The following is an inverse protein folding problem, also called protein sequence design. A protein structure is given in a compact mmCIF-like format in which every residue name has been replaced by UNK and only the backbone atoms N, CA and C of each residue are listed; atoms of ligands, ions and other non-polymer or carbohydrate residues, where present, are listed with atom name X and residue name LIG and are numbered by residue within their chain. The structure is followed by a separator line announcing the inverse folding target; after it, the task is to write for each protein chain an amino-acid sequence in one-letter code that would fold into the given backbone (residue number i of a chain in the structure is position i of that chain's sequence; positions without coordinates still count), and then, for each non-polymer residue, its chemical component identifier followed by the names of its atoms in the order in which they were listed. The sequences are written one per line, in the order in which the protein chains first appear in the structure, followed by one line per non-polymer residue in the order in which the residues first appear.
data_IF_749735029149
#
_entry.id   IF_749735029149
#
_cell.length_a   1.000
_cell.length_b   1.000
_cell.length_c   1.000
_cell.angle_alpha   90.00
_cell.angle_beta   90.00
_cell.angle_gamma   90.00
#
_symmetry.space_group_name_H-M   'P 1'
#
loop_
_entity.id
_entity.type
_entity.pdbx_description
1 polymer ?
#
# COMPACT_ATOMS: atom_id res chain seq x y z
N UNK A 1 -10.25 11.07 10.84
CA UNK A 1 -10.60 11.82 10.01
C UNK A 1 -9.92 10.42 9.20
N UNK A 2 -10.25 9.68 8.06
CA UNK A 2 -10.04 8.71 7.36
C UNK A 2 -9.13 9.17 6.35
N UNK A 3 -8.21 9.11 6.16
CA UNK A 3 -7.05 9.73 5.15
C UNK A 3 -7.80 9.12 3.64
N UNK A 4 -9.12 9.58 2.81
CA UNK A 4 -9.74 9.45 1.67
C UNK A 4 -8.99 10.33 0.61
N UNK A 5 -8.41 9.72 -0.30
CA UNK A 5 -7.74 10.57 -1.51
C UNK A 5 -8.39 10.07 -2.98
N UNK A 6 -8.97 11.01 -3.66
CA UNK A 6 -9.90 11.06 -4.80
C UNK A 6 -8.88 10.76 -6.02
N UNK A 7 -8.49 9.25 -6.55
CA UNK A 7 -7.97 9.22 -7.82
C UNK A 7 -8.89 8.64 -8.82
N UNK A 8 -8.13 8.23 -10.30
CA UNK A 8 -8.68 7.56 -11.43
C UNK A 8 -8.64 5.86 -11.09
N UNK A 9 -9.56 5.08 -10.87
CA UNK A 9 -9.70 3.70 -10.48
C UNK A 9 -9.24 3.28 -12.13
N UNK A 10 -8.41 2.10 -12.09
CA UNK A 10 -8.12 1.16 -13.45
C UNK A 10 -9.57 0.36 -13.18
N UNK A 11 -9.56 -0.18 -12.39
CA UNK A 11 -10.68 -0.94 -12.26
C UNK A 11 -12.17 -0.31 -12.80
N UNK A 12 -12.87 0.90 -11.94
CA UNK A 12 -13.69 1.32 -12.27
C UNK A 12 -14.11 2.06 -13.48
N UNK A 13 -13.02 2.28 -13.91
CA UNK A 13 -12.99 3.19 -14.85
C UNK A 13 -13.36 5.01 -14.81
N UNK A 14 -13.37 5.13 -13.48
CA UNK A 14 -13.61 6.50 -13.23
C UNK A 14 -12.57 7.48 -11.96
N UNK A 15 -12.93 8.10 -11.36
CA UNK A 15 -12.20 9.26 -9.70
C UNK A 15 -13.72 8.39 -9.00
N UNK A 16 -12.44 7.60 -8.14
CA UNK A 16 -13.17 7.49 -6.97
C UNK A 16 -12.23 7.72 -5.70
N UNK A 17 -12.92 7.67 -4.29
CA UNK A 17 -12.04 7.27 -3.05
C UNK A 17 -11.52 6.05 -3.14
N UNK A 18 -10.20 6.69 -2.48
CA UNK A 18 -9.52 5.94 -1.95
C UNK A 18 -8.99 5.61 -0.58
N UNK A 19 -9.02 4.69 0.01
CA UNK A 19 -8.67 4.76 1.67
C UNK A 19 -7.05 4.14 1.80
N UNK A 20 -6.45 4.27 3.19
CA UNK A 20 -5.12 4.17 3.18
C UNK A 20 -5.40 2.76 4.48
N UNK A 21 -5.23 1.12 3.93
CA UNK A 21 -5.99 0.54 5.48
C UNK A 21 -4.62 0.24 6.56
N UNK A 22 -4.68 -0.24 7.58
CA UNK A 22 -3.57 0.19 8.28
C UNK A 22 -2.75 -0.85 8.30
N UNK A 23 -1.48 -0.74 8.37
CA UNK A 23 -0.52 -1.74 8.36
C UNK A 23 -0.33 -2.86 9.18
N UNK A 24 -0.90 -4.08 8.93
CA UNK A 24 -1.02 -4.69 9.78
C UNK A 24 0.01 -6.26 9.94
N UNK A 25 0.85 -6.01 8.95
CA UNK A 25 2.23 -7.01 8.49
C UNK A 25 3.65 -6.41 9.64
N UNK A 26 3.64 -5.05 10.01
CA UNK A 26 4.94 -4.17 10.60
C UNK A 26 5.19 -4.16 9.74
N UNK A 27 5.53 -3.64 8.30
CA UNK A 27 6.12 -3.27 7.54
C UNK A 27 6.76 -1.64 7.21
N UNK A 28 6.07 -1.02 8.21
CA UNK A 28 6.62 0.24 8.71
C UNK A 28 6.84 0.25 10.23
N UNK A 29 8.23 0.46 10.51
CA UNK A 29 9.01 0.23 11.71
C UNK A 29 8.73 1.51 12.93
N UNK A 30 8.06 2.47 12.01
CA UNK A 30 7.56 3.25 12.60
C UNK A 30 6.32 3.63 13.07
N UNK A 31 5.35 2.53 12.62
CA UNK A 31 4.03 2.31 12.67
C UNK A 31 3.66 3.23 11.91
N UNK A 32 3.83 4.01 10.61
CA UNK A 32 3.58 4.49 9.60
C UNK A 32 2.39 3.68 8.65
N UNK A 33 1.97 4.56 7.62
CA UNK A 33 0.94 4.44 7.01
C UNK A 33 1.04 3.65 6.00
N UNK A 34 0.54 2.39 5.26
CA UNK A 34 0.99 1.59 4.41
C UNK A 34 1.42 2.60 3.16
N UNK A 35 2.22 2.10 2.10
CA UNK A 35 2.00 2.53 1.08
C UNK A 35 1.39 2.41 0.30
N UNK A 36 0.00 0.81 0.43
CA UNK A 36 -0.99 0.85 -0.28
C UNK A 36 -2.05 1.73 -0.04
N UNK A 37 -3.00 1.56 -1.31
CA UNK A 37 -4.69 2.44 -1.04
C UNK A 37 -5.36 1.91 -1.53
N UNK A 38 -6.96 1.56 -1.05
CA UNK A 38 -7.51 0.02 -1.72
C UNK A 38 -8.78 0.95 -1.98
N UNK A 39 -9.23 1.07 -3.19
CA UNK A 39 -10.48 2.09 -3.98
C UNK A 39 -11.64 1.46 -2.88
N UNK A 40 -12.53 2.60 -2.00
CA UNK A 40 -13.54 2.10 -1.59
C UNK A 40 -14.79 1.23 -2.28
N UNK A 41 -14.71 1.49 -3.10
CA UNK A 41 -15.71 1.29 -4.24
C UNK A 41 -16.14 -0.39 -4.61
N UNK A 42 -14.39 -0.54 -5.08
CA UNK A 42 -14.47 -2.11 -5.76
C UNK A 42 -12.77 -2.74 -5.24
N UNK A 43 -11.80 -2.09 -4.10
CA UNK A 43 -11.48 -2.79 -3.20
C UNK A 43 -10.14 -2.63 -4.21
N UNK A 44 -9.87 -2.07 -5.44
CA UNK A 44 -8.37 -2.12 -6.57
C UNK A 44 -7.42 -1.20 -5.43
N UNK A 45 -6.10 -2.18 -4.94
CA UNK A 45 -5.63 -1.36 -4.52
C UNK A 45 -4.00 -0.46 -5.92
N UNK A 46 -3.58 0.38 -5.01
CA UNK A 46 -2.83 1.30 -5.77
C UNK A 46 -1.62 1.32 -4.56
N UNK A 47 -0.11 1.01 -5.16
CA UNK A 47 0.93 1.80 -4.42
C UNK A 47 1.32 2.89 -4.54
N UNK A 48 1.16 3.86 -3.61
CA UNK A 48 1.98 5.50 -3.63
C UNK A 48 2.95 5.50 -2.35
N UNK A 49 4.13 5.64 -3.77
CA UNK A 49 5.59 5.49 -2.70
C UNK A 49 6.65 5.28 -3.37
N UNK A 50 7.82 5.35 -3.10
CA UNK A 50 9.40 4.53 -3.54
C UNK A 50 9.16 3.16 -2.93
N UNK A 51 8.92 1.87 -3.15
CA UNK A 51 9.05 0.87 -2.50
C UNK A 51 10.45 0.96 -2.12
N UNK A 52 10.51 0.84 -1.45
CA UNK A 52 12.28 0.75 -0.29
C UNK A 52 12.22 -0.85 -0.13
N UNK A 53 13.24 -1.14 -1.46
CA UNK A 53 13.26 -2.56 -2.08
C UNK A 53 14.11 -2.70 -1.30
N UNK A 54 13.81 -3.63 -0.44
CA UNK A 54 14.96 -4.24 1.09
C UNK A 54 15.79 -4.79 0.39
N UNK A 55 17.70 -4.68 0.69
CA UNK A 55 18.55 -4.30 -0.18
C UNK A 55 18.62 -6.59 0.06
N UNK A 56 18.85 -6.95 -1.01
CA UNK A 56 18.18 -8.44 -1.12
C UNK A 56 19.34 -9.20 -0.30
N UNK A 57 18.43 -9.84 1.00
CA UNK A 57 19.28 -10.61 2.21
C UNK A 57 19.96 -11.45 1.38
N UNK A 58 21.07 -11.86 1.79
CA UNK A 58 21.88 -12.15 1.69
C UNK A 58 21.69 -13.78 2.33
N UNK A 59 21.03 -14.66 1.88
CA UNK A 59 20.51 -15.81 2.27
C UNK A 59 21.71 -16.68 2.91
N UNK A 60 22.12 -17.13 3.74
CA UNK A 60 23.06 -17.74 4.02
C UNK A 60 23.08 -18.80 4.66
N UNK A 61 22.79 -20.38 4.13
CA UNK A 61 22.01 -21.57 3.76
C UNK A 61 23.31 -21.95 4.70
N UNK A 62 22.92 -22.50 6.36
CA UNK A 62 24.01 -23.12 7.19
C UNK A 62 23.78 -24.92 6.70
N UNK A 63 25.09 -25.18 6.40
CA UNK A 63 25.79 -26.72 6.00
C UNK A 63 25.44 -27.10 6.90
#
# INVERSE_FOLDING_TARGET
MSDLQQWPCPTCEHDTDFEQPECIDGHTEDGGACPEWACTDCGTALVSGDVHRPAAATWRHAA
#
